data_IF_018645044424
#
_entry.id   IF_018645044424
#
_cell.length_a   1.000
_cell.length_b   1.000
_cell.length_c   1.000
_cell.angle_alpha   90.00
_cell.angle_beta   90.00
_cell.angle_gamma   90.00
#
_symmetry.space_group_name_H-M   'P 1'
#
loop_
_entity.id
_entity.type
_entity.pdbx_description
1 polymer ?
#
# COMPACT_ATOMS: atom_id res chain seq x y z
N UNK A 1 -3.24 -6.06 -1.02
CA UNK A 1 -5.11 -5.01 0.03
C UNK A 1 -5.51 -4.34 -0.24
N UNK A 2 -4.82 -3.70 -1.22
CA UNK A 2 -6.09 -2.17 -1.82
C UNK A 2 -6.58 -3.04 -2.89
N UNK A 3 -6.80 -3.65 -4.22
CA UNK A 3 -8.02 -4.29 -4.16
C UNK A 3 -8.73 -4.77 -3.72
N UNK A 4 -8.58 -5.72 -3.29
CA UNK A 4 -9.75 -6.57 -2.03
C UNK A 4 -10.73 -5.78 -1.19
N UNK A 5 -9.81 -4.07 -0.71
CA UNK A 5 -10.79 -3.36 0.38
C UNK A 5 -11.05 -2.57 -0.95
N UNK A 6 -10.77 -2.27 -2.74
CA UNK A 6 -11.85 -1.85 -3.44
C UNK A 6 -13.00 -2.63 -3.65
N UNK A 7 -12.60 -3.73 -3.74
CA UNK A 7 -13.85 -4.66 -4.40
C UNK A 7 -14.85 -4.54 -3.26
N UNK A 8 -14.53 -4.68 -1.87
CA UNK A 8 -15.70 -4.24 -0.86
C UNK A 8 -16.37 -2.99 -0.04
N UNK A 9 -15.59 -2.23 -1.11
CA UNK A 9 -16.04 -0.41 -0.59
C UNK A 9 -15.62 -0.23 0.82
N UNK A 10 -14.70 -0.33 0.74
CA UNK A 10 -13.74 -0.42 2.20
C UNK A 10 -12.54 0.39 2.15
N UNK A 11 -12.51 1.04 1.24
CA UNK A 11 -11.08 1.72 1.18
C UNK A 11 -11.59 2.96 1.71
N UNK A 12 -12.00 3.42 2.26
CA UNK A 12 -12.56 4.69 2.53
C UNK A 12 -12.01 4.48 4.24
N UNK A 13 -12.30 3.20 4.80
CA UNK A 13 -11.88 2.85 6.38
C UNK A 13 -10.35 3.16 6.77
N UNK A 14 -9.58 2.68 5.54
CA UNK A 14 -7.90 2.59 5.87
C UNK A 14 -7.35 3.84 5.24
N UNK A 15 -7.88 5.24 4.66
CA UNK A 15 -7.42 6.18 4.00
C UNK A 15 -8.47 7.41 4.84
N UNK A 16 -8.69 6.96 6.14
CA UNK A 16 -9.46 7.81 7.21
C UNK A 16 -10.51 8.69 6.27
N UNK A 17 -11.07 8.78 5.56
CA UNK A 17 -12.09 9.79 4.65
C UNK A 17 -13.75 9.19 4.87
N UNK A 18 -13.63 7.91 6.13
CA UNK A 18 -14.66 7.89 6.30
C UNK A 18 -14.55 7.82 8.05
N UNK A 19 -14.52 9.03 8.72
CA UNK A 19 -14.59 8.99 10.21
C UNK A 19 -15.67 8.22 10.99
N UNK A 20 -15.55 8.01 12.08
CA UNK A 20 -16.09 7.29 13.11
C UNK A 20 -17.97 8.06 13.39
N UNK A 21 -18.86 7.81 12.80
CA UNK A 21 -20.08 8.37 13.30
C UNK A 21 -20.01 8.57 15.02
N UNK A 22 -20.73 9.21 15.46
CA UNK A 22 -20.89 9.47 16.81
C UNK A 22 -21.51 8.51 17.62
N UNK A 23 -21.64 8.31 18.66
CA UNK A 23 -21.95 6.72 19.72
C UNK A 23 -23.92 6.77 19.28
N UNK A 24 -24.58 8.03 18.94
CA UNK A 24 -25.96 7.90 18.86
C UNK A 24 -26.19 7.47 17.30
N UNK A 25 -25.85 7.23 16.70
CA UNK A 25 -25.68 7.06 14.83
C UNK A 25 -25.87 5.80 15.29
N UNK A 26 -27.23 5.69 14.25
CA UNK A 26 -27.35 4.13 13.82
C UNK A 26 -26.40 3.51 12.96
N UNK A 27 -25.27 3.83 12.14
CA UNK A 27 -23.80 3.49 11.59
C UNK A 27 -23.07 3.15 12.84
N UNK A 28 -23.35 3.37 13.67
CA UNK A 28 -21.93 3.51 14.50
C UNK A 28 -21.60 2.01 14.57
N UNK A 29 -22.03 1.01 15.21
CA UNK A 29 -22.00 -0.07 14.96
C UNK A 29 -21.62 -1.07 13.88
N UNK A 30 -21.73 -0.47 12.95
CA UNK A 30 -21.84 -1.02 11.60
C UNK A 30 -20.48 -0.55 11.20
N UNK A 31 -19.89 0.41 11.34
CA UNK A 31 -18.64 1.24 11.58
C UNK A 31 -17.85 0.36 11.96
N UNK A 32 -18.17 0.10 13.16
CA UNK A 32 -16.67 -0.54 14.09
C UNK A 32 -16.51 -1.75 13.92
N UNK A 33 -17.91 -2.76 13.38
CA UNK A 33 -17.89 -3.64 13.00
C UNK A 33 -16.76 -3.81 11.75
N UNK A 34 -16.92 -2.93 10.87
CA UNK A 34 -16.31 -2.87 9.67
C UNK A 34 -15.05 -2.82 9.62
N UNK A 35 -14.78 -1.34 10.82
CA UNK A 35 -13.29 -1.32 11.03
C UNK A 35 -12.47 -2.53 12.17
N UNK A 36 -13.11 -3.50 13.16
CA UNK A 36 -12.37 -4.13 13.52
C UNK A 36 -11.90 -5.45 12.39
N UNK A 37 -12.88 -5.58 11.30
CA UNK A 37 -13.05 -6.54 10.67
C UNK A 37 -11.62 -6.26 9.53
N UNK A 38 -11.14 -4.94 9.15
CA UNK A 38 -10.23 -4.57 8.52
C UNK A 38 -9.18 -4.35 9.29
N UNK A 39 -9.08 -4.46 11.03
CA UNK A 39 -8.10 -4.40 11.74
C UNK A 39 -7.42 -6.02 11.80
N UNK A 40 -8.67 -7.23 11.50
CA UNK A 40 -8.03 -8.44 11.68
C UNK A 40 -7.63 -8.72 10.34
N UNK A 41 -7.50 -7.87 8.95
CA UNK A 41 -6.94 -8.20 7.58
C UNK A 41 -5.67 -7.74 7.69
N UNK A 42 -5.13 -6.63 8.35
CA UNK A 42 -3.89 -6.27 8.26
C UNK A 42 -2.52 -6.86 8.92
N UNK A 43 -2.70 -7.79 10.14
CA UNK A 43 -1.90 -8.15 11.02
C UNK A 43 -1.36 -9.54 10.04
N UNK A 44 -2.13 -10.36 8.79
CA UNK A 44 -2.15 -11.65 8.30
C UNK A 44 -1.73 -10.88 6.71
N UNK A 45 -1.16 -9.92 6.63
CA UNK A 45 -1.01 -9.14 5.38
C UNK A 45 0.47 -8.86 5.54
N UNK A 46 1.07 -8.57 6.98
CA UNK A 46 2.29 -8.36 7.11
C UNK A 46 2.92 -9.27 8.29
N UNK A 47 4.01 -8.95 8.59
CA UNK A 47 5.64 -10.18 8.87
C UNK A 47 4.89 -9.88 10.69
N UNK A 48 5.33 -11.09 11.01
CA UNK A 48 4.59 -11.17 12.59
C UNK A 48 5.56 -10.40 13.39
N UNK A 49 6.70 -9.60 12.93
CA UNK A 49 7.00 -8.90 13.85
C UNK A 49 6.59 -7.20 13.65
N UNK A 50 6.22 -6.69 13.01
CA UNK A 50 5.02 -5.40 12.28
C UNK A 50 3.64 -6.17 12.32
N UNK A 51 3.34 -6.98 12.66
CA UNK A 51 2.16 -7.31 13.11
C UNK A 51 1.65 -6.81 14.42
N UNK A 52 2.80 -7.56 15.32
CA UNK A 52 2.67 -7.28 16.94
C UNK A 52 2.65 -5.40 17.12
N UNK A 53 3.42 -4.82 16.55
CA UNK A 53 3.51 -3.35 16.66
C UNK A 53 2.32 -2.59 16.33
N UNK A 54 1.65 -3.01 15.80
CA UNK A 54 0.15 -2.60 15.00
C UNK A 54 -1.14 -3.23 15.98
N UNK A 55 -0.45 -4.04 17.13
CA UNK A 55 -1.65 -4.59 17.88
C UNK A 55 -2.60 -3.57 18.95
N UNK A 56 -2.06 -2.75 19.14
CA UNK A 56 -2.32 -1.55 19.79
C UNK A 56 -3.03 -0.50 19.29
N UNK A 57 -2.51 -0.21 18.34
CA UNK A 57 -3.99 0.80 17.46
C UNK A 57 -5.55 0.55 17.53
N UNK A 58 -6.21 1.34 17.27
CA UNK A 58 -7.67 1.87 17.58
C UNK A 58 -8.50 1.49 16.20
N UNK A 59 -7.49 1.89 15.20
CA UNK A 59 -8.32 2.12 13.72
C UNK A 59 -8.08 1.27 12.89
N UNK A 60 -8.61 0.69 11.71
CA UNK A 60 -7.70 0.52 10.66
C UNK A 60 -6.88 1.75 10.06
N UNK A 61 -7.48 2.64 10.39
CA UNK A 61 -6.63 3.99 9.77
C UNK A 61 -5.66 4.63 10.15
N UNK A 62 -5.39 3.83 11.18
CA UNK A 62 -4.25 4.39 12.37
C UNK A 62 -3.36 3.44 11.74
N UNK A 63 -3.52 2.08 11.79
CA UNK A 63 -2.69 1.06 11.48
C UNK A 63 -1.96 1.31 10.13
N UNK A 64 -2.96 1.34 8.93
CA UNK A 64 -2.77 1.71 7.59
C UNK A 64 -1.73 3.06 7.38
N UNK A 65 -1.93 4.33 8.54
CA UNK A 65 -1.11 5.31 8.24
C UNK A 65 0.65 4.92 8.97
N UNK A 66 0.85 4.25 10.11
CA UNK A 66 1.78 3.71 10.90
C UNK A 66 2.78 3.42 9.95
N UNK A 67 1.98 1.79 9.47
CA UNK A 67 2.99 1.24 8.02
C UNK A 67 2.94 2.10 6.84
N UNK A 68 2.25 2.70 6.57
CA UNK A 68 2.80 3.80 5.81
C UNK A 68 3.86 4.96 6.01
N UNK A 69 4.07 5.24 7.11
CA UNK A 69 5.08 6.47 7.27
C UNK A 69 6.29 5.58 7.85
N UNK A 70 6.38 4.19 8.42
CA UNK A 70 7.50 3.19 8.47
C UNK A 70 7.97 3.17 7.45
N UNK A 71 7.11 2.74 6.58
CA UNK A 71 7.67 2.00 4.94
C UNK A 71 7.72 3.17 4.09
N UNK A 72 7.93 4.07 4.23
CA UNK A 72 7.41 5.34 3.18
C UNK A 72 8.93 5.68 2.74
N UNK A 73 9.88 5.52 4.07
CA UNK A 73 11.51 5.59 3.67
C UNK A 73 11.72 4.16 2.88
N UNK A 74 11.48 2.89 3.15
CA UNK A 74 11.82 1.80 2.58
C UNK A 74 11.08 2.14 1.01
N UNK A 75 10.35 2.57 0.35
CA UNK A 75 9.90 2.91 -1.08
C UNK A 75 10.83 4.08 -1.24
N UNK A 76 11.48 5.55 -0.39
CA UNK A 76 12.34 6.20 -1.23
C UNK A 76 13.80 5.64 -1.60
N UNK A 77 14.06 4.52 -0.98
CA UNK A 77 15.46 3.58 -0.98
C UNK A 77 14.63 2.81 -2.12
N UNK A 78 14.25 1.76 -1.86
CA UNK A 78 13.76 0.87 -2.76
C UNK A 78 13.52 1.64 -4.41
N UNK A 79 12.54 2.73 -4.41
CA UNK A 79 12.84 4.03 -5.22
C UNK A 79 14.36 3.82 -6.73
N UNK A 80 15.44 4.01 -5.25
CA UNK A 80 16.55 4.49 -5.53
C UNK A 80 17.34 3.32 -5.91
N UNK A 81 17.12 2.23 -5.29
CA UNK A 81 17.74 0.69 -6.52
C UNK A 81 17.17 0.47 -7.42
N UNK A 82 15.78 0.88 -7.52
CA UNK A 82 15.48 0.48 -8.98
C UNK A 82 15.57 1.61 -9.95
N UNK A 83 16.03 3.03 -9.54
CA UNK A 83 16.92 4.23 -10.66
C UNK A 83 17.75 3.33 -10.74
N UNK A 84 18.62 3.00 -10.31
CA UNK A 84 20.08 2.23 -10.34
C UNK A 84 20.22 1.06 -11.42
N UNK A 85 19.29 0.26 -10.65
CA UNK A 85 19.16 -0.63 -11.79
C UNK A 85 19.12 -0.61 -13.16
N UNK A 86 17.46 0.29 -13.58
CA UNK A 86 17.28 1.23 -14.92
C UNK A 86 18.75 1.71 -14.90
N UNK A 87 19.59 1.85 -14.61
CA UNK A 87 20.73 3.13 -15.40
C UNK A 87 21.65 1.86 -15.55
N UNK A 88 22.16 1.08 -14.76
CA UNK A 88 23.49 0.48 -15.15
C UNK A 88 22.62 -1.27 -15.92
N UNK A 89 21.23 -1.04 -16.64
CA UNK A 89 20.90 -1.93 -17.22
C UNK A 89 21.45 -2.24 -18.45
N UNK A 90 22.27 -2.87 -18.78
CA UNK A 90 22.77 -2.82 -20.61
C UNK A 90 22.21 -4.37 -21.12
N UNK A 91 22.19 -4.37 -22.26
CA UNK A 91 21.15 -5.43 -23.39
C UNK A 91 22.78 -6.38 -22.85
N UNK A 92 24.04 -6.45 -23.34
CA UNK A 92 24.56 -7.04 -22.78
C UNK A 92 24.49 -8.39 -23.97
N UNK A 93 25.00 -9.63 -24.01
CA UNK A 93 24.90 -10.95 -24.50
C UNK A 93 23.26 -11.16 -24.47
N UNK A 94 22.32 -10.84 -24.10
CA UNK A 94 20.87 -11.44 -23.79
C UNK A 94 20.12 -10.89 -24.94
N UNK A 95 19.44 -11.58 -25.72
CA UNK A 95 18.43 -11.33 -26.54
C UNK A 95 17.55 -10.00 -26.17
N UNK A 96 17.38 -9.00 -27.40
CA UNK A 96 16.40 -7.62 -27.30
C UNK A 96 15.45 -8.08 -26.49
N UNK A 97 14.30 -9.39 -26.66
CA UNK A 97 13.54 -9.75 -25.90
C UNK A 97 13.55 -10.04 -24.75
N UNK A 98 14.38 -10.40 -23.98
CA UNK A 98 14.76 -10.48 -22.46
C UNK A 98 15.13 -9.28 -21.85
N UNK A 99 16.12 -8.70 -22.63
CA UNK A 99 16.30 -7.14 -22.14
C UNK A 99 14.94 -6.30 -22.18
N UNK A 100 14.38 -6.14 -23.05
CA UNK A 100 12.65 -5.52 -23.13
C UNK A 100 12.27 -5.84 -21.69
N UNK A 101 12.12 -7.47 -21.83
CA UNK A 101 10.81 -7.69 -20.25
C UNK A 101 11.09 -7.12 -19.53
N UNK A 102 12.66 -7.17 -19.39
CA UNK A 102 13.99 -7.02 -17.56
C UNK A 102 12.99 -5.47 -17.25
N UNK A 103 13.89 -4.59 -18.70
CA UNK A 103 13.69 -3.04 -18.51
C UNK A 103 11.96 -2.89 -17.98
N UNK A 104 10.78 -3.61 -19.20
CA UNK A 104 9.58 -3.39 -18.81
C UNK A 104 9.32 -3.62 -17.31
N UNK A 105 9.86 -4.44 -16.54
CA UNK A 105 9.19 -4.82 -15.06
C UNK A 105 9.81 -3.94 -14.64
N UNK A 106 11.06 -3.58 -14.44
CA UNK A 106 11.97 -2.48 -13.60
C UNK A 106 10.92 -0.98 -13.38
N UNK A 107 10.45 -0.63 -14.86
CA UNK A 107 9.61 0.61 -15.02
C UNK A 107 8.16 0.25 -14.49
N UNK A 108 7.58 -0.93 -14.35
CA UNK A 108 6.25 -1.15 -13.60
C UNK A 108 6.33 -1.33 -12.13
N UNK A 109 7.81 -1.55 -11.79
CA UNK A 109 7.48 -1.66 -10.73
C UNK A 109 8.12 -0.24 -10.03
N UNK A 110 8.25 0.47 -10.54
CA UNK A 110 9.04 2.03 -10.41
C UNK A 110 7.55 2.96 -10.08
N UNK A 111 6.80 2.51 -11.55
CA UNK A 111 5.36 2.98 -11.68
C UNK A 111 4.57 3.17 -9.99
N UNK A 112 4.71 1.77 -9.77
CA UNK A 112 3.73 1.37 -8.46
C UNK A 112 4.38 2.21 -7.35
N UNK A 113 5.68 2.38 -7.19
CA UNK A 113 6.29 3.45 -5.85
C UNK A 113 5.99 5.12 -6.21
N UNK A 114 6.10 5.25 -7.29
CA UNK A 114 5.83 6.59 -8.00
C UNK A 114 4.77 6.42 -9.43
N UNK A 115 3.38 6.15 -9.05
CA UNK A 115 2.42 6.59 -9.65
C UNK A 115 2.48 7.99 -10.34
N UNK A 116 2.76 8.01 -11.61
CA UNK A 116 2.29 9.51 -12.44
C UNK A 116 1.28 10.39 -12.22
N UNK A 117 1.58 11.47 -11.35
CA UNK A 117 0.58 12.13 -11.22
C UNK A 117 -0.69 11.91 -12.16
N UNK A 118 -1.52 11.61 -12.75
CA UNK A 118 -2.71 11.98 -13.44
C UNK A 118 -2.92 13.15 -13.46
N UNK A 119 -2.29 14.02 -14.53
CA UNK A 119 -2.21 15.39 -15.46
C UNK A 119 -4.47 15.48 -15.77
N UNK A 120 -5.06 15.88 -14.70
CA UNK A 120 -6.41 16.71 -14.66
C UNK A 120 -6.45 17.76 -15.52
N UNK A 121 -6.08 17.87 -17.01
CA UNK A 121 -6.25 18.40 -17.88
C UNK A 121 -7.86 18.17 -17.97
#
# INVERSE_FOLDING_TARGET
>A
MTMALRSKNKLHFINGSLPRPDDEDHDSLAWDRCNTMIMSWIPNAVDAEISQSVLWMDTASEIWQDLKERFYQGDVFRISDIQEEIYILKQGDTSVSTHYTKMKKLWQELDNFRPIPASNS
#
